data_IF_395216972998
#
_entry.id   IF_395216972998
#
_cell.length_a   1.000
_cell.length_b   1.000
_cell.length_c   1.000
_cell.angle_alpha   90.00
_cell.angle_beta   90.00
_cell.angle_gamma   90.00
#
_symmetry.space_group_name_H-M   'P 1'
#
loop_
_entity.id
_entity.type
_entity.pdbx_description
1 polymer ?
#
# COMPACT_ATOMS: atom_id res chain seq x y z
N UNK A 1 18.58 16.34 29.27
CA UNK A 1 18.28 16.15 27.81
C UNK A 1 17.62 17.42 27.62
N UNK A 2 17.39 17.87 25.99
CA UNK A 2 16.68 18.73 25.84
C UNK A 2 15.56 18.79 25.61
N UNK A 3 14.49 19.72 26.41
CA UNK A 3 13.04 19.54 26.56
C UNK A 3 12.89 18.57 28.14
N UNK A 4 13.84 18.65 28.68
CA UNK A 4 13.61 18.33 30.48
C UNK A 4 13.05 19.60 30.85
N UNK A 5 12.64 18.93 32.22
CA UNK A 5 11.38 19.74 33.10
C UNK A 5 12.62 20.18 34.30
N UNK A 6 13.01 21.35 34.53
CA UNK A 6 13.66 21.53 35.93
C UNK A 6 12.46 21.86 37.17
N UNK A 7 12.28 20.66 37.63
CA UNK A 7 11.69 21.45 39.19
C UNK A 7 12.78 21.59 40.46
N UNK A 8 12.62 22.52 40.83
CA UNK A 8 13.41 22.37 42.40
C UNK A 8 12.84 22.45 43.33
N UNK A 9 13.45 21.31 44.44
CA UNK A 9 12.39 21.41 45.58
C UNK A 9 13.59 21.31 46.67
N UNK A 10 12.82 21.63 47.82
CA UNK A 10 13.05 21.84 49.42
C UNK A 10 14.46 21.28 49.64
N UNK A 11 14.35 19.48 49.72
CA UNK A 11 14.81 18.67 50.29
C UNK A 11 15.10 17.54 49.01
N UNK A 12 16.54 17.28 49.63
CA UNK A 12 17.40 15.84 48.98
C UNK A 12 16.44 15.11 49.04
N UNK A 13 16.28 14.19 49.81
CA UNK A 13 15.85 13.06 50.25
C UNK A 13 14.38 12.89 49.73
N UNK A 14 13.45 14.34 49.72
CA UNK A 14 12.34 14.09 48.55
C UNK A 14 12.59 13.80 47.75
N UNK A 15 13.66 14.90 46.71
CA UNK A 15 13.87 14.91 44.94
C UNK A 15 14.61 13.77 44.52
N UNK A 16 15.27 12.87 45.72
CA UNK A 16 15.90 11.69 44.97
C UNK A 16 14.61 10.64 45.49
N UNK A 17 13.88 10.52 46.22
CA UNK A 17 12.11 9.77 46.38
C UNK A 17 11.48 9.99 45.17
N UNK A 18 11.52 11.26 44.73
CA UNK A 18 10.54 11.33 43.45
C UNK A 18 11.02 10.95 42.23
N UNK A 19 12.66 11.24 41.98
CA UNK A 19 13.16 10.49 40.92
C UNK A 19 13.23 8.96 40.52
N UNK A 20 13.23 8.47 42.15
CA UNK A 20 12.83 7.02 42.03
C UNK A 20 11.44 6.55 41.49
N UNK A 21 10.72 6.96 41.99
CA UNK A 21 9.41 6.58 41.81
C UNK A 21 9.17 6.84 40.26
N UNK A 22 9.51 7.72 39.98
CA UNK A 22 9.01 8.41 38.89
C UNK A 22 9.91 7.43 37.38
N UNK A 23 11.22 6.96 37.92
CA UNK A 23 11.96 6.50 37.20
C UNK A 23 11.05 4.72 37.03
N UNK A 24 10.10 4.37 37.93
CA UNK A 24 9.78 3.24 38.47
C UNK A 24 8.57 3.06 37.91
N UNK A 25 7.76 4.14 37.72
CA UNK A 25 6.51 4.18 37.18
C UNK A 25 6.70 4.39 35.30
N UNK A 26 8.15 4.93 34.23
CA UNK A 26 8.55 4.88 33.55
C UNK A 26 9.03 4.00 32.82
N UNK A 27 9.30 2.94 34.29
CA UNK A 27 9.74 1.26 33.87
C UNK A 27 8.76 0.44 33.57
N UNK A 28 7.63 0.38 34.88
CA UNK A 28 6.12 -0.02 34.73
C UNK A 28 6.00 0.37 33.31
N UNK A 29 5.59 1.79 32.84
CA UNK A 29 4.62 2.20 31.57
C UNK A 29 5.84 1.28 30.56
N UNK A 30 6.80 1.31 30.21
CA UNK A 30 7.60 0.89 29.29
C UNK A 30 7.11 -0.55 29.11
N UNK A 31 7.25 -1.34 29.88
CA UNK A 31 6.64 -2.45 30.53
C UNK A 31 5.34 -3.14 29.66
N UNK A 32 4.62 -1.97 29.69
CA UNK A 32 2.85 -1.98 29.80
C UNK A 32 2.77 -1.40 28.45
N UNK A 33 3.55 -0.55 27.71
CA UNK A 33 3.82 0.11 26.17
C UNK A 33 4.04 -1.13 25.35
N UNK A 34 5.35 -2.11 25.61
CA UNK A 34 5.20 -2.56 24.85
C UNK A 34 3.92 -4.00 24.75
N UNK A 35 2.66 -3.47 24.00
CA UNK A 35 1.87 -3.95 23.69
C UNK A 35 2.20 -5.74 22.70
N UNK A 36 2.45 -6.40 23.68
CA UNK A 36 2.33 -7.75 23.07
C UNK A 36 1.68 -8.32 22.19
N UNK A 37 2.43 -8.33 20.96
CA UNK A 37 0.87 -8.81 19.99
C UNK A 37 0.14 -10.13 20.39
N UNK A 38 -1.18 -9.89 20.48
CA UNK A 38 -1.94 -10.65 21.03
C UNK A 38 -2.14 -11.69 19.87
N UNK A 39 -2.25 -13.31 20.16
CA UNK A 39 -2.81 -13.90 18.90
C UNK A 39 -3.89 -13.61 17.99
N UNK A 40 -4.51 -12.86 18.87
CA UNK A 40 -5.41 -11.97 18.13
C UNK A 40 -5.75 -11.10 16.94
N UNK A 41 -4.33 -9.98 17.32
CA UNK A 41 -3.70 -9.32 16.40
C UNK A 41 -3.05 -10.21 15.75
N UNK A 42 -2.27 -10.92 15.38
CA UNK A 42 -1.43 -11.57 14.71
C UNK A 42 -2.38 -12.12 13.82
N UNK A 43 -3.75 -12.80 14.44
CA UNK A 43 -4.76 -13.76 13.59
C UNK A 43 -5.81 -12.25 12.40
N UNK A 44 -5.75 -11.34 13.04
CA UNK A 44 -6.11 -10.03 12.08
C UNK A 44 -5.20 -9.67 10.90
N UNK A 45 -3.86 -9.35 11.38
CA UNK A 45 -2.69 -8.87 10.65
C UNK A 45 -2.92 -10.11 9.17
N UNK A 46 -2.44 -11.68 10.05
CA UNK A 46 -2.72 -12.36 8.84
C UNK A 46 -4.06 -12.76 8.18
N UNK A 47 -5.20 -12.02 8.74
CA UNK A 47 -6.28 -12.24 7.90
C UNK A 47 -6.63 -10.75 6.88
N UNK A 48 -5.61 -10.30 7.46
CA UNK A 48 -5.37 -8.33 6.27
C UNK A 48 -4.74 -9.07 4.79
N UNK A 49 -3.42 -9.84 4.75
CA UNK A 49 -2.98 -10.32 3.37
C UNK A 49 -1.83 -9.84 3.59
N UNK A 50 -1.63 -8.65 3.35
CA UNK A 50 -0.79 -7.48 3.01
C UNK A 50 0.31 -7.05 3.98
N UNK A 51 0.52 -7.06 5.40
CA UNK A 51 0.71 -6.50 6.35
C UNK A 51 2.64 -6.28 6.33
N UNK A 52 2.87 -5.49 6.38
CA UNK A 52 4.60 -5.36 6.13
C UNK A 52 5.07 -4.24 7.75
N UNK A 53 6.13 -4.35 7.71
CA UNK A 53 6.73 -3.82 8.38
C UNK A 53 7.80 -3.23 8.38
N UNK A 54 8.10 -1.90 7.86
CA UNK A 54 9.12 -1.00 7.78
C UNK A 54 10.36 -0.71 9.19
N UNK A 55 11.20 -1.07 9.09
CA UNK A 55 12.47 -0.96 10.53
C UNK A 55 13.30 -0.14 9.61
N UNK A 56 13.24 0.78 10.49
CA UNK A 56 14.40 2.11 10.51
C UNK A 56 15.40 2.52 11.74
N UNK A 57 16.56 2.85 11.60
CA UNK A 57 18.06 3.28 13.01
C UNK A 57 17.82 4.39 11.93
N UNK A 58 17.47 5.57 13.31
CA UNK A 58 17.64 6.55 13.06
C UNK A 58 18.82 7.48 14.24
N UNK A 59 20.13 8.15 12.89
CA UNK A 59 21.32 8.64 13.57
C UNK A 59 20.96 10.02 13.12
N UNK A 60 21.54 10.64 14.19
CA UNK A 60 21.60 12.43 14.60
C UNK A 60 22.35 13.23 14.90
N UNK A 61 22.82 14.51 14.54
CA UNK A 61 23.59 15.71 15.24
C UNK A 61 23.20 15.81 16.52
N UNK A 62 21.77 15.93 16.92
CA UNK A 62 21.21 15.76 18.17
C UNK A 62 20.23 15.13 18.72
N UNK A 63 19.68 15.27 20.10
CA UNK A 63 18.79 13.81 20.55
C UNK A 63 17.20 14.53 20.18
N UNK A 64 17.37 16.15 20.09
CA UNK A 64 15.69 16.69 19.59
C UNK A 64 15.28 16.33 18.19
N UNK A 65 16.11 16.30 17.15
CA UNK A 65 15.97 16.02 15.85
C UNK A 65 15.55 14.84 15.52
N UNK A 66 16.61 13.83 16.62
CA UNK A 66 15.87 12.54 16.26
C UNK A 66 14.80 12.35 17.20
N UNK A 67 14.46 12.63 17.85
CA UNK A 67 13.11 12.73 18.75
C UNK A 67 11.86 13.58 17.66
N UNK A 68 12.26 14.35 17.18
CA UNK A 68 11.37 15.04 16.36
C UNK A 68 11.03 13.87 15.08
N UNK A 69 11.90 13.52 14.36
CA UNK A 69 12.01 12.75 13.29
C UNK A 69 11.40 11.39 13.35
N UNK A 70 12.17 10.97 14.08
CA UNK A 70 11.35 9.55 14.54
C UNK A 70 9.68 9.69 15.02
N UNK A 71 9.54 10.13 15.94
CA UNK A 71 8.03 10.92 15.95
C UNK A 71 7.30 10.65 15.16
N UNK A 72 7.75 11.26 14.19
CA UNK A 72 7.18 11.76 12.55
C UNK A 72 7.05 10.76 12.41
N UNK A 73 8.09 10.03 11.69
CA UNK A 73 7.81 8.43 11.14
C UNK A 73 7.29 7.54 11.84
N UNK A 74 7.40 7.54 12.85
CA UNK A 74 5.87 6.45 13.89
C UNK A 74 4.72 6.92 13.31
N UNK A 75 4.17 8.08 13.43
CA UNK A 75 3.06 8.54 13.11
C UNK A 75 2.54 8.51 11.59
N UNK A 76 3.49 8.03 10.33
CA UNK A 76 2.89 7.48 9.16
C UNK A 76 2.48 5.73 9.22
N UNK A 77 2.46 5.18 10.20
CA UNK A 77 2.15 4.27 10.61
C UNK A 77 0.88 3.99 9.86
N UNK A 78 0.26 3.11 8.70
CA UNK A 78 -0.99 2.50 8.71
C UNK A 78 -1.40 1.23 9.19
N UNK A 79 -2.49 0.83 9.00
CA UNK A 79 -3.19 -0.48 9.15
C UNK A 79 -2.57 -2.22 8.14
N UNK A 80 -1.94 -1.36 6.79
CA UNK A 80 -0.81 -2.50 6.18
C UNK A 80 0.46 -2.45 6.60
N UNK A 81 1.25 -1.22 6.92
CA UNK A 81 2.18 -1.04 6.95
C UNK A 81 2.76 -0.45 8.17
N UNK A 82 3.79 -0.72 8.78
CA UNK A 82 4.25 -0.47 10.26
C UNK A 82 5.55 0.01 10.08
N UNK A 83 5.71 1.27 10.66
CA UNK A 83 6.93 1.96 10.71
C UNK A 83 7.55 1.95 12.18
N UNK A 84 8.39 0.95 12.33
CA UNK A 84 9.21 0.74 13.39
C UNK A 84 10.34 1.43 13.71
N UNK A 85 11.07 2.47 14.60
CA UNK A 85 12.09 2.67 14.96
C UNK A 85 13.06 2.07 15.97
N UNK A 86 13.73 0.92 15.50
CA UNK A 86 13.91 -0.19 16.25
C UNK A 86 15.34 0.57 16.77
N UNK A 87 16.42 1.93 16.54
CA UNK A 87 17.52 2.00 17.42
C UNK A 87 17.55 3.77 17.10
N UNK A 88 17.43 4.27 18.11
CA UNK A 88 18.18 6.02 18.06
C UNK A 88 19.35 6.11 18.60
N UNK A 89 20.32 6.90 18.31
CA UNK A 89 21.50 7.49 18.39
C UNK A 89 22.19 8.84 17.98
N UNK A 90 22.56 9.38 18.56
CA UNK A 90 23.22 10.55 18.29
C UNK A 90 25.29 10.21 17.51
N UNK A 91 25.28 11.22 16.71
CA UNK A 91 26.74 10.70 16.23
C UNK A 91 26.53 10.03 14.78
N UNK A 92 27.78 10.02 14.26
CA UNK A 92 28.15 9.09 12.61
C UNK A 92 27.64 7.92 12.92
N UNK A 93 27.15 7.39 11.96
CA UNK A 93 26.85 6.40 11.69
C UNK A 93 27.97 5.23 11.34
N UNK A 94 28.21 4.58 12.61
CA UNK A 94 28.69 3.83 12.71
C UNK A 94 28.76 1.97 12.13
N UNK A 95 29.97 0.99 11.88
CA UNK A 95 29.94 -0.31 11.96
C UNK A 95 28.74 -0.98 12.25
N UNK A 96 28.67 -1.04 13.44
CA UNK A 96 27.71 -1.30 14.66
C UNK A 96 26.24 -0.97 14.63
N UNK A 97 26.13 0.08 13.90
CA UNK A 97 24.75 0.43 13.26
C UNK A 97 24.01 -0.40 11.87
N UNK A 98 25.21 -0.38 11.02
CA UNK A 98 25.22 -0.97 9.79
C UNK A 98 24.99 -2.80 9.89
N UNK A 99 25.51 -3.27 10.89
CA UNK A 99 25.18 -4.64 11.28
C UNK A 99 23.67 -5.03 12.20
N UNK A 100 23.59 -3.85 12.76
CA UNK A 100 22.15 -4.11 13.74
C UNK A 100 21.12 -3.95 12.16
N UNK A 101 21.24 -3.15 11.19
CA UNK A 101 20.27 -2.82 10.18
C UNK A 101 20.55 -4.27 9.16
N UNK A 102 21.44 -4.69 9.50
CA UNK A 102 21.40 -6.20 8.44
C UNK A 102 20.65 -7.36 9.63
N UNK A 103 20.82 -7.28 10.83
CA UNK A 103 20.25 -8.05 11.87
C UNK A 103 18.55 -7.73 11.52
N UNK A 104 18.30 -6.73 11.51
CA UNK A 104 16.82 -6.43 11.47
C UNK A 104 15.72 -6.17 10.22
N UNK A 105 16.75 -6.28 9.30
CA UNK A 105 16.25 -5.93 8.11
C UNK A 105 15.58 -4.37 7.92
N UNK A 106 16.50 -3.29 8.42
CA UNK A 106 16.28 -2.30 8.17
C UNK A 106 16.61 -1.28 7.82
N UNK A 107 16.21 0.01 7.41
CA UNK A 107 16.98 1.10 6.58
C UNK A 107 17.94 1.97 7.52
N UNK A 108 18.67 2.66 6.93
CA UNK A 108 19.18 3.71 8.36
C UNK A 108 19.46 4.80 7.73
N UNK A 109 18.69 6.28 8.65
CA UNK A 109 18.51 7.44 8.19
C UNK A 109 18.76 8.14 8.98
N UNK A 110 19.59 8.81 8.11
CA UNK A 110 21.17 10.11 8.34
C UNK A 110 20.26 11.13 9.15
N UNK A 111 20.16 11.90 9.74
CA UNK A 111 20.28 13.15 9.71
C UNK A 111 20.91 14.51 10.48
N UNK A 112 21.67 15.40 9.30
CA UNK A 112 22.65 15.42 9.20
C UNK A 112 24.31 15.40 9.60
N UNK A 113 23.87 14.11 9.49
CA UNK A 113 25.45 13.30 10.12
C UNK A 113 25.71 12.48 8.74
N UNK A 114 26.63 11.61 8.48
CA UNK A 114 27.69 10.89 7.49
C UNK A 114 27.91 9.21 8.25
N UNK A 115 27.92 8.43 7.36
CA UNK A 115 28.72 7.42 7.77
C UNK A 115 30.34 7.47 7.88
N UNK A 116 30.76 6.20 8.57
CA UNK A 116 32.24 6.70 8.86
C UNK A 116 32.47 5.25 7.60
N UNK A 117 33.80 5.52 7.19
CA UNK A 117 34.46 5.17 5.78
C UNK A 117 34.16 3.51 6.24
N UNK A 118 34.50 2.95 7.44
CA UNK A 118 33.97 1.33 7.46
C UNK A 118 32.53 1.15 7.43
N UNK A 119 31.64 1.76 7.62
CA UNK A 119 30.06 1.61 7.96
C UNK A 119 29.36 1.75 6.69
N UNK A 120 30.04 2.75 5.40
CA UNK A 120 29.71 3.24 4.30
C UNK A 120 30.26 1.78 3.35
N UNK A 121 31.66 1.24 3.28
CA UNK A 121 31.84 -0.09 2.96
C UNK A 121 31.01 -1.58 3.50
N UNK A 122 30.98 -1.00 4.58
CA UNK A 122 30.19 -2.34 5.21
C UNK A 122 28.81 -2.27 4.35
N UNK A 123 28.19 -1.37 4.97
CA UNK A 123 26.70 -0.92 4.27
C UNK A 123 26.92 -1.07 2.33
N UNK A 124 27.80 -0.97 1.90
CA UNK A 124 28.13 -1.48 0.19
C UNK A 124 27.70 -2.91 0.00
N UNK A 125 28.68 -3.66 1.29
CA UNK A 125 28.85 -5.27 1.29
C UNK A 125 27.38 -5.83 1.32
N UNK A 126 26.82 -5.42 2.83
CA UNK A 126 25.60 -5.70 3.27
C UNK A 126 24.59 -5.24 2.59
N UNK A 127 24.27 -4.44 1.42
CA UNK A 127 23.37 -4.17 0.76
C UNK A 127 22.10 -3.16 1.19
N UNK A 128 22.77 -2.24 2.37
CA UNK A 128 21.99 -1.79 3.34
C UNK A 128 22.17 0.01 2.77
N UNK A 129 20.95 0.10 2.96
CA UNK A 129 20.22 0.96 2.37
C UNK A 129 20.73 2.64 3.45
N UNK A 130 21.42 3.61 3.41
CA UNK A 130 21.46 4.52 4.07
C UNK A 130 20.99 5.95 3.54
N UNK A 131 20.08 6.52 4.14
CA UNK A 131 19.40 8.22 3.39
C UNK A 131 20.01 8.96 4.24
N UNK A 132 20.43 10.18 3.93
CA UNK A 132 20.97 10.65 4.33
C UNK A 132 20.43 12.50 4.33
N UNK A 133 19.73 12.81 5.10
CA UNK A 133 18.80 14.04 5.37
C UNK A 133 19.28 15.27 6.15
N UNK A 134 19.29 16.72 5.28
CA UNK A 134 19.14 17.61 6.09
C UNK A 134 17.98 18.51 6.71
N UNK A 135 16.68 17.96 5.99
CA UNK A 135 15.81 18.63 6.30
C UNK A 135 14.36 17.33 6.76
N UNK A 136 13.98 17.07 7.48
CA UNK A 136 12.98 16.40 8.23
C UNK A 136 11.83 16.25 7.52
N UNK A 137 11.51 17.27 6.67
CA UNK A 137 10.14 17.41 5.82
C UNK A 137 10.75 16.13 4.96
N UNK A 138 11.75 17.00 3.89
CA UNK A 138 11.84 15.75 2.67
C UNK A 138 12.34 14.20 3.04
N UNK A 139 13.04 14.01 4.43
CA UNK A 139 13.00 12.76 4.99
C UNK A 139 11.44 12.03 5.07
N UNK A 140 10.48 12.60 5.86
CA UNK A 140 9.12 12.02 5.77
C UNK A 140 8.16 11.87 5.10
N UNK A 141 8.67 12.58 3.66
CA UNK A 141 8.19 12.62 2.26
C UNK A 141 8.78 11.62 1.62
N UNK A 142 10.04 11.34 1.55
CA UNK A 142 10.24 10.13 0.75
C UNK A 142 10.24 8.73 1.19
N UNK A 143 10.12 8.72 2.98
CA UNK A 143 9.83 7.50 3.46
C UNK A 143 8.33 6.92 3.25
N UNK A 144 7.24 8.40 2.93
CA UNK A 144 5.97 8.35 2.96
C UNK A 144 5.90 7.46 1.57
N UNK A 145 6.29 7.79 0.27
CA UNK A 145 6.54 7.75 -0.84
C UNK A 145 6.99 6.19 -1.49
N UNK A 146 8.05 5.85 -0.33
CA UNK A 146 8.38 4.36 -0.29
C UNK A 146 7.47 3.32 0.39
N UNK A 147 6.50 3.72 1.22
CA UNK A 147 5.60 3.27 2.09
C UNK A 147 4.78 2.82 0.86
N UNK A 148 4.14 4.00 0.02
CA UNK A 148 3.12 3.91 -1.10
C UNK A 148 3.95 2.91 -2.09
N UNK A 149 4.85 2.99 -2.12
CA UNK A 149 5.85 1.45 -3.08
C UNK A 149 5.86 0.14 -2.57
N UNK A 150 5.03 -0.07 -1.12
CA UNK A 150 5.11 -1.33 -0.73
C UNK A 150 4.00 -1.67 -0.54
N UNK A 151 2.77 -0.86 -1.01
CA UNK A 151 1.55 -1.19 -0.42
C UNK A 151 1.19 -2.23 -2.25
N UNK A 152 0.14 -2.99 -2.01
CA UNK A 152 -0.17 -3.82 -3.07
C UNK A 152 -1.23 -2.61 -3.76
N UNK A 153 -1.31 -2.77 -5.02
CA UNK A 153 -2.20 -1.79 -5.44
C UNK A 153 -3.13 -2.40 -6.07
N UNK A 154 -4.50 -1.38 -6.08
CA UNK A 154 -5.56 -1.05 -5.65
C UNK A 154 -6.23 -1.59 -7.18
N UNK A 155 -7.02 -2.62 -7.94
CA UNK A 155 -7.31 -2.73 -8.99
C UNK A 155 -8.81 -1.58 -8.89
N UNK A 156 -9.08 -0.56 -9.82
CA UNK A 156 -10.29 -0.07 -10.24
C UNK A 156 -10.39 -0.85 -11.46
N UNK A 157 -11.89 -0.63 -11.84
CA UNK A 157 -12.63 -1.40 -12.67
C UNK A 157 -12.85 0.45 -13.19
N UNK A 158 -12.19 0.25 -14.79
CA UNK A 158 -12.62 1.18 -16.00
C UNK A 158 -13.43 1.13 -16.56
N UNK A 159 -14.30 1.43 -17.36
CA UNK A 159 -15.18 0.91 -18.10
C UNK A 159 -14.92 1.43 -19.60
N UNK A 160 -14.72 0.57 -20.37
CA UNK A 160 -13.58 0.51 -21.80
C UNK A 160 -14.87 0.05 -22.81
N UNK A 161 -15.82 0.42 -22.78
CA UNK A 161 -17.51 0.30 -23.89
C UNK A 161 -18.26 -0.08 -23.14
N UNK A 162 -19.60 0.75 -24.02
CA UNK A 162 -21.10 0.44 -23.50
C UNK A 162 -21.39 0.40 -24.84
N UNK A 163 -21.88 -1.29 -24.80
CA UNK A 163 -22.79 -2.24 -26.12
C UNK A 163 -24.33 -2.34 -25.71
N UNK A 164 -24.98 -2.14 -26.78
CA UNK A 164 -26.48 -2.15 -26.72
C UNK A 164 -26.84 -3.39 -27.40
N UNK A 165 -27.51 -4.06 -27.03
CA UNK A 165 -28.21 -5.07 -27.52
C UNK A 165 -29.01 -4.78 -28.36
N UNK A 166 -29.50 -4.92 -29.85
CA UNK A 166 -30.08 -4.56 -30.56
C UNK A 166 -31.24 -5.71 -30.94
N UNK A 167 -30.64 -6.73 -31.15
CA UNK A 167 -31.53 -8.46 -31.31
C UNK A 167 -30.88 -9.80 -30.59
N UNK A 168 -31.31 -10.21 -30.61
CA UNK A 168 -30.87 -11.76 -30.04
C UNK A 168 -31.07 -12.70 -31.00
N UNK A 169 -30.23 -14.14 -30.87
CA UNK A 169 -30.44 -14.81 -31.73
C UNK A 169 -29.75 -15.94 -31.15
N UNK A 170 -30.81 -17.20 -30.53
CA UNK A 170 -30.57 -18.60 -29.89
C UNK A 170 -30.15 -19.21 -30.90
N UNK A 171 -28.99 -20.00 -30.90
CA UNK A 171 -28.02 -20.97 -31.64
C UNK A 171 -27.67 -21.99 -30.62
N UNK A 172 -28.39 -23.54 -30.99
CA UNK A 172 -28.56 -24.75 -30.13
C UNK A 172 -27.11 -24.87 -29.83
N UNK A 173 -26.13 -24.75 -30.41
CA UNK A 173 -25.12 -25.22 -30.51
C UNK A 173 -23.84 -24.15 -29.87
N UNK A 174 -23.77 -23.12 -29.80
CA UNK A 174 -23.09 -21.70 -29.51
C UNK A 174 -24.01 -21.13 -28.27
N UNK A 175 -25.18 -21.43 -27.94
CA UNK A 175 -26.19 -20.53 -27.33
C UNK A 175 -26.69 -19.42 -27.82
N UNK A 176 -27.00 -18.38 -26.64
CA UNK A 176 -27.43 -17.00 -27.40
C UNK A 176 -26.38 -15.92 -27.61
N UNK A 177 -26.42 -15.51 -29.06
CA UNK A 177 -25.95 -14.38 -29.99
C UNK A 177 -26.52 -13.34 -29.59
N UNK A 178 -25.62 -12.23 -28.97
CA UNK A 178 -26.28 -10.66 -29.40
C UNK A 178 -25.72 -10.08 -30.63
N UNK A 179 -27.08 -9.59 -31.35
CA UNK A 179 -26.70 -8.91 -32.47
C UNK A 179 -26.38 -7.50 -31.40
N UNK A 180 -25.17 -6.42 -31.61
CA UNK A 180 -24.86 -5.25 -30.77
C UNK A 180 -24.66 -3.91 -31.78
N UNK A 181 -25.00 -3.02 -30.61
CA UNK A 181 -24.11 -1.51 -31.30
C UNK A 181 -23.37 -0.89 -30.75
N UNK A 182 -21.56 -0.91 -30.76
CA UNK A 182 -20.74 -0.14 -29.91
C UNK A 182 -21.25 1.16 -29.33
N UNK A 183 -21.78 1.79 -28.66
CA UNK A 183 -22.36 3.18 -28.33
C UNK A 183 -21.08 4.27 -27.48
N UNK A 184 -20.16 3.00 -27.01
CA UNK A 184 -19.08 4.28 -26.73
C UNK A 184 -17.77 3.40 -26.20
N UNK A 185 -16.89 3.72 -26.68
CA UNK A 185 -15.54 3.16 -26.61
C UNK A 185 -15.23 1.84 -27.22
N UNK A 186 -14.81 0.93 -26.92
CA UNK A 186 -14.11 -0.12 -27.84
C UNK A 186 -13.95 -1.50 -27.25
N UNK A 187 -14.83 -2.44 -27.78
CA UNK A 187 -14.84 -3.77 -27.13
C UNK A 187 -13.77 -4.86 -27.42
N UNK A 188 -13.19 -5.36 -26.73
CA UNK A 188 -12.13 -6.40 -27.25
C UNK A 188 -12.74 -8.17 -26.86
N UNK A 189 -12.36 -8.84 -27.81
CA UNK A 189 -12.60 -10.41 -27.45
C UNK A 189 -12.14 -10.79 -26.27
N UNK A 190 -11.23 -10.45 -25.42
CA UNK A 190 -10.60 -10.69 -23.91
C UNK A 190 -11.32 -9.57 -22.78
N UNK A 191 -12.16 -9.00 -23.11
CA UNK A 191 -12.70 -7.97 -22.00
C UNK A 191 -13.70 -8.81 -21.29
N UNK A 192 -13.25 -8.52 -20.02
CA UNK A 192 -14.43 -9.17 -19.28
C UNK A 192 -15.62 -7.97 -18.85
N UNK A 193 -16.86 -8.15 -18.90
CA UNK A 193 -18.42 -7.84 -19.07
C UNK A 193 -19.21 -7.71 -18.50
N UNK A 194 -19.93 -6.90 -18.29
CA UNK A 194 -21.34 -6.87 -17.36
C UNK A 194 -22.55 -6.66 -18.45
N UNK A 195 -23.52 -7.53 -18.35
CA UNK A 195 -24.82 -6.81 -18.62
C UNK A 195 -25.90 -6.51 -17.61
N UNK A 196 -26.55 -5.28 -18.27
CA UNK A 196 -26.81 -3.87 -17.53
C UNK A 196 -28.77 -4.46 -18.38
N UNK A 197 -29.62 -4.75 -16.89
CA UNK A 197 -30.81 -4.51 -17.38
C UNK A 197 -31.65 -3.38 -16.48
N UNK A 198 -32.15 -2.28 -17.17
CA UNK A 198 -32.86 -1.80 -16.01
C UNK A 198 -31.87 -0.90 -15.20
N UNK A 199 -30.96 -0.57 -15.56
CA UNK A 199 -30.22 0.32 -14.56
C UNK A 199 -29.44 -0.92 -13.60
N UNK A 200 -29.20 -2.29 -13.59
CA UNK A 200 -28.86 -3.33 -12.54
C UNK A 200 -28.40 -4.25 -13.62
N UNK A 201 -27.02 -4.26 -12.34
CA UNK A 201 -26.15 -5.46 -13.43
C UNK A 201 -26.34 -6.41 -12.52
N UNK A 202 -26.88 -7.42 -14.01
CA UNK A 202 -27.36 -8.72 -13.96
C UNK A 202 -26.51 -10.28 -13.67
N UNK A 203 -25.43 -9.97 -14.59
CA UNK A 203 -24.50 -10.79 -14.92
C UNK A 203 -23.09 -10.28 -14.88
N UNK A 204 -22.43 -10.64 -14.66
CA UNK A 204 -20.53 -10.47 -15.09
C UNK A 204 -19.93 -11.45 -15.23
N UNK A 205 -19.56 -11.78 -16.69
CA UNK A 205 -18.68 -12.86 -17.07
C UNK A 205 -17.57 -12.36 -18.03
N UNK A 206 -17.16 -13.21 -19.18
CA UNK A 206 -16.33 -12.84 -20.42
C UNK A 206 -17.09 -13.22 -21.44
N UNK A 207 -16.24 -12.47 -22.15
CA UNK A 207 -16.87 -12.22 -23.74
C UNK A 207 -16.64 -14.07 -24.43
N UNK A 208 -17.85 -14.93 -25.01
CA UNK A 208 -17.12 -15.93 -25.85
C UNK A 208 -16.89 -16.15 -27.10
N UNK A 209 -17.30 -14.95 -28.23
CA UNK A 209 -16.76 -15.00 -28.65
C UNK A 209 -17.33 -13.29 -29.13
N UNK A 210 -16.68 -12.67 -30.66
CA UNK A 210 -17.04 -11.54 -30.76
C UNK A 210 -16.47 -11.31 -32.41
N UNK A 211 -17.52 -10.86 -33.29
CA UNK A 211 -17.58 -10.84 -34.69
C UNK A 211 -18.28 -9.73 -35.31
N UNK A 212 -17.63 -9.95 -36.49
CA UNK A 212 -18.16 -8.48 -37.27
C UNK A 212 -18.38 -9.39 -38.48
N UNK A 213 -19.79 -9.04 -39.15
CA UNK A 213 -20.35 -9.42 -40.48
C UNK A 213 -19.87 -11.18 -40.80
N UNK A 214 -20.35 -12.31 -39.32
CA UNK A 214 -19.73 -13.34 -39.06
C UNK A 214 -18.15 -13.99 -39.42
N UNK A 215 -17.11 -12.98 -39.30
CA UNK A 215 -15.45 -12.82 -39.27
C UNK A 215 -15.72 -12.74 -37.91
N UNK A 216 -14.98 -13.17 -37.22
CA UNK A 216 -14.15 -13.05 -35.90
C UNK A 216 -13.25 -12.09 -35.65
N UNK A 217 -13.52 -10.96 -34.78
CA UNK A 217 -12.43 -9.52 -34.92
C UNK A 217 -12.02 -9.64 -33.15
N UNK A 218 -10.29 -9.04 -33.46
CA UNK A 218 -9.95 -8.78 -32.08
C UNK A 218 -10.48 -7.63 -31.51
N UNK A 219 -11.26 -6.73 -32.06
CA UNK A 219 -11.96 -5.63 -31.51
C UNK A 219 -12.90 -4.98 -32.25
N UNK A 220 -14.04 -4.03 -31.51
CA UNK A 220 -14.99 -3.63 -32.67
C UNK A 220 -14.83 -2.23 -31.85
N UNK A 221 -14.82 -0.94 -32.37
CA UNK A 221 -14.82 0.18 -32.11
C UNK A 221 -16.66 1.13 -31.81
N UNK A 222 -16.60 2.11 -31.48
CA UNK A 222 -17.63 3.04 -31.42
C UNK A 222 -18.49 3.30 -32.85
N UNK A 223 -19.75 2.98 -33.17
CA UNK A 223 -20.76 2.61 -33.85
C UNK A 223 -20.88 1.77 -34.76
N UNK A 224 -20.26 1.02 -34.56
CA UNK A 224 -19.83 -0.39 -35.19
C UNK A 224 -20.59 -1.18 -34.81
N UNK A 225 -21.61 -1.73 -35.74
CA UNK A 225 -22.29 -3.28 -35.37
C UNK A 225 -21.28 -4.86 -34.94
N UNK A 226 -21.88 -5.37 -34.06
CA UNK A 226 -21.13 -7.04 -33.63
C UNK A 226 -22.28 -7.63 -33.18
N UNK A 227 -21.53 -9.24 -33.55
CA UNK A 227 -22.45 -9.77 -32.95
C UNK A 227 -21.14 -10.38 -31.71
N UNK A 228 -21.84 -10.72 -30.76
CA UNK A 228 -20.93 -11.33 -29.34
C UNK A 228 -21.79 -12.77 -28.82
N UNK A 229 -21.18 -13.01 -28.11
CA UNK A 229 -21.98 -14.21 -26.83
C UNK A 229 -20.71 -14.23 -25.76
N UNK A 230 -21.74 -14.58 -24.69
CA UNK A 230 -21.32 -14.29 -23.02
C UNK A 230 -20.91 -15.65 -22.75
N UNK A 231 -19.75 -16.47 -21.95
CA UNK A 231 -19.89 -17.25 -21.60
C UNK A 231 -20.67 -17.52 -20.49
N UNK A 232 -21.30 -19.21 -20.24
CA UNK A 232 -22.13 -19.02 -19.18
C UNK A 232 -23.41 -18.51 -19.41
N UNK A 233 -23.53 -17.80 -20.24
CA UNK A 233 -25.15 -16.89 -20.37
C UNK A 233 -26.04 -17.12 -21.20
N UNK A 234 -27.01 -17.23 -21.12
CA UNK A 234 -28.03 -17.27 -21.93
C UNK A 234 -29.31 -16.60 -22.31
N UNK A 235 -29.32 -15.55 -21.21
CA UNK A 235 -31.09 -14.89 -20.78
C UNK A 235 -30.15 -13.18 -21.37
N UNK A 236 -29.61 -13.00 -22.30
CA UNK A 236 -29.42 -11.60 -23.01
C UNK A 236 -30.65 -11.76 -23.73
N UNK A 237 -31.26 -9.87 -23.28
CA UNK A 237 -32.66 -9.94 -24.47
C UNK A 237 -32.18 -8.25 -24.78
N UNK A 238 -33.42 -8.28 -25.92
CA UNK A 238 -33.23 -6.91 -26.66
C UNK A 238 -33.20 -5.65 -25.72
N UNK A 239 -32.38 -4.57 -25.42
CA UNK A 239 -32.91 -3.42 -25.11
C UNK A 239 -31.41 -3.52 -23.79
N UNK A 240 -30.62 -4.81 -23.56
CA UNK A 240 -29.95 -4.85 -22.34
C UNK A 240 -28.54 -3.96 -22.51
N UNK A 241 -27.87 -3.29 -22.04
CA UNK A 241 -26.36 -3.02 -22.27
C UNK A 241 -25.36 -3.41 -21.79
N UNK A 242 -24.74 -3.91 -22.05
CA UNK A 242 -22.93 -4.37 -22.05
C UNK A 242 -22.05 -4.06 -22.06
N UNK A 243 -21.84 -3.43 -20.81
CA UNK A 243 -20.20 -3.03 -20.23
C UNK A 243 -19.08 -3.51 -20.39
N UNK A 244 -17.97 -3.37 -21.23
CA UNK A 244 -16.84 -3.46 -21.24
C UNK A 244 -16.02 -3.06 -19.71
N UNK A 245 -15.18 -4.05 -19.27
CA UNK A 245 -14.38 -3.13 -18.21
C UNK A 245 -12.87 -4.33 -18.14
N UNK A 246 -11.82 -3.38 -17.78
CA UNK A 246 -10.75 -3.80 -17.09
C UNK A 246 -10.73 -3.29 -15.99
N UNK A 247 -9.34 -4.29 -15.05
CA UNK A 247 -9.01 -4.23 -13.76
C UNK A 247 -7.55 -3.16 -14.30
N UNK A 248 -7.37 -2.08 -13.98
CA UNK A 248 -6.19 -0.76 -13.85
C UNK A 248 -5.50 -1.16 -12.69
N UNK A 249 -4.85 -1.46 -12.22
CA UNK A 249 -4.01 -1.13 -11.28
C UNK A 249 -3.58 0.19 -10.86
N UNK A 250 -3.90 0.74 -10.11
CA UNK A 250 -3.69 1.86 -9.38
C UNK A 250 -2.91 2.13 -8.00
N UNK A 251 -1.77 2.87 -8.11
CA UNK A 251 -1.15 3.03 -7.07
C UNK A 251 -2.23 3.59 -5.62
N UNK A 252 -2.16 2.88 -4.79
CA UNK A 252 -2.79 3.53 -3.38
C UNK A 252 -1.70 4.91 -3.16
N UNK A 253 -2.44 5.84 -2.67
CA UNK A 253 -1.98 7.26 -1.96
C UNK A 253 -1.77 7.11 -0.65
N UNK A 254 -0.85 7.12 0.55
CA UNK A 254 -1.57 7.76 2.01
C UNK A 254 -1.70 8.88 2.32
#
# INVERSE_FOLDING_TARGET
QAGDKFNVMGNEKDARALANKREQLQREQGLRTQKHITLDEIGRRIAIGNFQELNIIVKGDVDGSIEALSDSLIKLSTPEIQVNVIHKAVGQISEGDVMLAAASNAIIIGFQVRPSMGARKLAEKEEIDIRLYSIIYTAIEEIKSAMEGMLSPEFKEEITSTVEVLETFKISKVGTIAGCIVRDGKITRSSKVRVIRDGIVIFTGELGSLKRFKDDVKEVSKGFECGLNINNYNDIQTGDFIESFEEVAVKKTL
#
